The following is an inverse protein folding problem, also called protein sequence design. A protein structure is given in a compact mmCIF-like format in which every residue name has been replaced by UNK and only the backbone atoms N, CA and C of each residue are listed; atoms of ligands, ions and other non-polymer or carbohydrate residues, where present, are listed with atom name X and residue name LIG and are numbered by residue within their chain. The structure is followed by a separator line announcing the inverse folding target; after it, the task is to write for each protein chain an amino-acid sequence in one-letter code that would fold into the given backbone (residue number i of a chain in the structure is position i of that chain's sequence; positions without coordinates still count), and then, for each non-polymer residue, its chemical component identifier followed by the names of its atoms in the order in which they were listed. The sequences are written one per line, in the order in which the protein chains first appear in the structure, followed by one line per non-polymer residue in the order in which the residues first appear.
data_IF_198732319673
#
_entry.id   IF_198732319673
#
_cell.length_a   1.000
_cell.length_b   1.000
_cell.length_c   1.000
_cell.angle_alpha   90.00
_cell.angle_beta   90.00
_cell.angle_gamma   90.00
#
_symmetry.space_group_name_H-M   'P 1'
#
loop_
_entity.id
_entity.type
_entity.pdbx_description
1 polymer ?
#
# COMPACT_ATOMS: atom_id res chain seq x y z
N UNK A 1 51.39 26.03 -57.08
CA UNK A 1 51.37 25.23 -56.34
C UNK A 1 49.89 24.88 -55.90
N UNK A 2 49.19 25.81 -55.62
CA UNK A 2 47.77 25.25 -55.24
C UNK A 2 46.48 24.73 -55.71
N UNK A 3 47.00 24.10 -56.65
CA UNK A 3 45.93 23.04 -57.80
C UNK A 3 45.99 21.58 -56.34
N UNK A 4 46.95 21.17 -56.04
CA UNK A 4 46.88 19.98 -55.69
C UNK A 4 46.64 19.90 -53.78
N UNK A 5 46.49 20.92 -52.67
CA UNK A 5 45.94 21.33 -51.76
C UNK A 5 44.62 20.90 -52.03
N UNK A 6 43.29 21.45 -52.97
CA UNK A 6 42.12 21.48 -52.85
C UNK A 6 41.34 19.98 -53.72
N UNK A 7 42.38 19.49 -54.73
CA UNK A 7 42.16 18.17 -54.65
C UNK A 7 42.01 16.90 -53.45
N UNK A 8 43.29 17.25 -52.66
CA UNK A 8 43.24 16.58 -51.52
C UNK A 8 42.23 16.67 -50.35
N UNK A 9 41.79 17.48 -50.38
CA UNK A 9 40.87 18.10 -49.23
C UNK A 9 39.52 17.57 -49.79
N UNK A 10 38.91 18.18 -51.27
CA UNK A 10 37.78 17.19 -51.44
C UNK A 10 37.75 15.76 -51.93
N UNK A 11 39.06 15.09 -51.70
CA UNK A 11 39.38 13.80 -51.64
C UNK A 11 38.95 12.87 -50.39
N UNK A 12 39.41 13.46 -49.53
CA UNK A 12 39.38 13.64 -48.23
C UNK A 12 37.64 13.62 -47.57
N UNK A 13 37.40 14.63 -47.63
CA UNK A 13 35.70 15.10 -47.91
C UNK A 13 35.00 13.86 -48.56
N UNK A 14 34.97 13.44 -49.35
CA UNK A 14 34.33 12.24 -50.52
C UNK A 14 34.48 11.10 -49.66
N UNK A 15 35.72 10.91 -49.10
CA UNK A 15 35.79 9.31 -48.60
C UNK A 15 35.28 9.25 -47.14
N UNK A 16 34.98 10.12 -46.37
CA UNK A 16 34.42 10.27 -45.19
C UNK A 16 33.08 9.85 -45.01
N UNK A 17 32.78 10.74 -46.26
CA UNK A 17 31.09 11.15 -46.22
C UNK A 17 30.22 9.80 -45.90
N UNK A 18 30.32 8.63 -47.04
CA UNK A 18 29.54 6.99 -46.43
C UNK A 18 29.87 6.78 -45.05
N UNK A 19 31.02 6.66 -44.26
CA UNK A 19 31.56 6.11 -43.46
C UNK A 19 30.72 6.56 -42.25
N UNK A 20 30.50 8.29 -42.56
CA UNK A 20 29.72 9.08 -41.28
C UNK A 20 28.28 8.77 -41.25
N UNK A 21 28.00 8.52 -42.60
CA UNK A 21 26.60 7.65 -42.73
C UNK A 21 25.98 6.76 -42.11
N UNK A 22 26.87 5.73 -42.61
CA UNK A 22 27.04 4.27 -41.52
C UNK A 22 26.85 4.30 -40.60
N UNK A 23 28.16 5.66 -39.62
CA UNK A 23 28.07 5.15 -38.04
C UNK A 23 26.82 5.59 -37.80
N UNK A 24 26.36 6.97 -38.29
CA UNK A 24 24.97 7.85 -37.79
C UNK A 24 23.90 6.82 -38.14
N UNK A 25 23.67 5.96 -38.71
CA UNK A 25 22.54 4.92 -38.94
C UNK A 25 23.13 3.67 -38.74
N UNK A 26 23.80 3.53 -37.69
CA UNK A 26 24.19 2.15 -36.86
C UNK A 26 23.92 2.51 -35.40
N UNK A 27 24.00 4.09 -35.43
CA UNK A 27 24.07 4.74 -34.33
C UNK A 27 22.28 4.78 -33.92
N UNK A 28 21.44 5.18 -34.49
CA UNK A 28 20.10 5.21 -34.62
C UNK A 28 19.29 4.58 -34.57
N UNK A 29 19.82 3.39 -35.34
CA UNK A 29 18.88 1.70 -35.38
C UNK A 29 19.84 0.73 -34.35
N UNK A 30 20.82 0.92 -33.36
CA UNK A 30 20.78 0.87 -32.17
C UNK A 30 19.97 0.57 -31.23
N UNK A 31 19.50 -0.48 -30.68
CA UNK A 31 18.44 -0.61 -29.45
C UNK A 31 19.22 -0.98 -28.44
N UNK A 32 18.77 -0.59 -27.08
CA UNK A 32 19.11 -0.67 -25.76
C UNK A 32 18.80 -2.11 -25.25
N UNK A 33 19.93 -2.74 -24.91
CA UNK A 33 20.36 -4.37 -25.36
C UNK A 33 20.74 -5.18 -26.24
N UNK A 34 21.20 -4.68 -27.21
CA UNK A 34 22.08 -5.26 -28.43
C UNK A 34 23.28 -4.67 -28.70
N UNK A 35 24.49 -5.73 -28.97
CA UNK A 35 25.35 -5.72 -28.69
C UNK A 35 25.94 -4.23 -30.03
N UNK A 36 26.62 -3.35 -29.92
CA UNK A 36 26.65 -2.37 -31.07
C UNK A 36 28.13 -3.34 -31.69
N UNK A 37 27.51 -3.64 -32.85
CA UNK A 37 29.21 -4.02 -33.62
C UNK A 37 30.27 -3.13 -34.40
N UNK A 38 31.41 -3.01 -34.37
CA UNK A 38 32.39 -2.47 -34.75
C UNK A 38 33.19 -2.86 -36.14
N UNK A 39 32.46 -3.56 -36.38
CA UNK A 39 32.79 -4.50 -37.63
C UNK A 39 33.01 -3.82 -38.77
N UNK A 40 32.19 -3.12 -39.09
CA UNK A 40 31.98 -2.15 -40.51
C UNK A 40 32.76 -1.48 -40.22
N UNK A 41 33.88 -0.95 -39.25
CA UNK A 41 34.56 0.84 -39.02
C UNK A 41 35.75 -0.09 -39.15
N UNK A 42 36.16 -1.30 -39.02
CA UNK A 42 37.52 -1.93 -38.84
C UNK A 42 38.68 -1.38 -40.13
N UNK A 43 37.72 -0.53 -41.24
CA UNK A 43 38.99 -0.38 -42.66
C UNK A 43 38.90 1.00 -42.98
N UNK A 44 37.91 1.96 -41.95
CA UNK A 44 37.22 3.46 -41.52
C UNK A 44 38.75 3.76 -41.24
N UNK A 45 38.60 5.57 -41.75
CA UNK A 45 39.69 6.28 -40.99
C UNK A 45 39.64 6.55 -39.34
N UNK A 46 41.31 6.87 -38.67
CA UNK A 46 40.99 6.24 -37.70
C UNK A 46 40.13 6.51 -36.46
N UNK A 47 40.22 8.22 -36.98
CA UNK A 47 38.88 8.57 -36.34
C UNK A 47 38.02 8.13 -35.61
N UNK A 48 36.85 7.87 -37.19
CA UNK A 48 35.91 7.28 -36.84
C UNK A 48 36.10 5.56 -36.25
N UNK A 49 37.01 4.84 -36.12
CA UNK A 49 37.21 3.85 -35.84
C UNK A 49 36.99 3.64 -34.17
N UNK A 50 38.15 5.06 -33.80
CA UNK A 50 37.79 5.31 -32.22
C UNK A 50 36.53 6.01 -31.75
N UNK A 51 36.18 6.52 -32.51
CA UNK A 51 33.95 7.22 -31.95
C UNK A 51 33.30 5.87 -31.95
N UNK A 52 33.77 4.78 -33.30
CA UNK A 52 32.68 3.32 -32.76
C UNK A 52 33.04 3.13 -31.45
N UNK A 53 34.48 2.78 -31.45
CA UNK A 53 34.68 1.82 -30.14
C UNK A 53 34.40 2.58 -28.54
N UNK A 54 34.24 3.59 -28.82
CA UNK A 54 34.23 4.91 -27.42
C UNK A 54 32.61 4.31 -27.68
N UNK A 55 31.78 4.36 -28.61
CA UNK A 55 30.54 4.25 -28.36
C UNK A 55 30.32 3.26 -28.08
N UNK A 56 31.23 1.79 -28.48
CA UNK A 56 30.41 0.27 -27.79
C UNK A 56 30.83 0.29 -26.34
N UNK A 57 32.15 0.87 -26.00
CA UNK A 57 32.28 0.96 -24.48
C UNK A 57 31.18 1.39 -23.83
N UNK A 58 30.55 2.78 -24.07
CA UNK A 58 29.38 3.89 -23.77
C UNK A 58 28.57 2.95 -23.43
N UNK A 59 27.77 1.85 -24.58
CA UNK A 59 26.82 1.09 -24.65
C UNK A 59 27.04 -0.05 -23.52
N UNK A 60 27.97 -0.83 -23.61
CA UNK A 60 28.34 -2.34 -23.00
C UNK A 60 28.40 -1.41 -21.72
N UNK A 61 29.13 -0.23 -21.15
CA UNK A 61 28.86 0.53 -19.99
C UNK A 61 27.54 0.79 -19.23
N UNK A 62 26.25 1.41 -19.81
CA UNK A 62 25.42 1.34 -19.74
C UNK A 62 23.97 -0.14 -20.02
N UNK A 63 24.89 -1.27 -20.60
CA UNK A 63 24.14 -2.31 -19.98
C UNK A 63 24.53 -3.18 -18.93
N UNK A 64 26.00 -2.67 -18.46
CA UNK A 64 26.64 -3.31 -17.10
C UNK A 64 25.59 -2.27 -16.17
N UNK A 65 25.15 -1.44 -16.45
CA UNK A 65 24.92 -0.14 -15.00
C UNK A 65 23.34 -0.48 -14.98
N UNK A 66 22.66 -1.07 -16.14
CA UNK A 66 21.46 -1.34 -16.15
C UNK A 66 20.89 -2.96 -15.22
N UNK A 67 21.91 -3.89 -15.73
CA UNK A 67 21.54 -4.77 -15.16
C UNK A 67 22.03 -5.15 -13.88
N UNK A 68 23.13 -4.09 -13.27
CA UNK A 68 23.20 -3.39 -11.80
C UNK A 68 21.83 -3.43 -11.15
N UNK A 69 21.46 -2.40 -11.84
CA UNK A 69 20.27 -1.75 -11.21
C UNK A 69 19.15 -2.65 -11.10
N UNK A 70 18.81 -3.32 -12.09
CA UNK A 70 18.39 -4.54 -12.02
C UNK A 70 18.11 -5.32 -10.88
N UNK A 71 19.34 -6.03 -10.97
CA UNK A 71 20.08 -7.71 -9.65
C UNK A 71 19.35 -6.66 -8.62
N UNK A 72 19.67 -5.08 -8.26
CA UNK A 72 19.78 -4.42 -6.89
C UNK A 72 18.01 -4.26 -6.67
N UNK A 73 17.17 -4.49 -8.38
CA UNK A 73 15.83 -3.71 -7.55
C UNK A 73 15.35 -5.07 -6.76
N UNK A 74 15.76 -6.48 -8.07
CA UNK A 74 15.27 -7.74 -7.73
C UNK A 74 15.48 -7.83 -6.31
N UNK A 75 17.17 -7.90 -5.72
CA UNK A 75 17.36 -8.20 -4.50
C UNK A 75 16.51 -7.69 -3.30
N UNK A 76 16.34 -6.25 -3.99
CA UNK A 76 15.45 -5.37 -2.79
C UNK A 76 14.03 -5.76 -2.88
N UNK A 77 13.27 -6.11 -3.43
CA UNK A 77 11.76 -6.91 -3.79
C UNK A 77 12.11 -8.12 -2.93
N UNK A 78 12.79 -9.01 -3.05
CA UNK A 78 13.33 -10.50 -2.26
C UNK A 78 13.44 -10.11 -0.90
N UNK A 79 13.89 -8.64 -0.24
CA UNK A 79 14.58 -8.17 1.05
C UNK A 79 12.74 -7.87 1.83
N UNK A 80 12.11 -7.20 1.02
CA UNK A 80 11.15 -6.72 1.19
C UNK A 80 10.06 -7.64 1.64
N UNK A 81 9.80 -8.64 0.64
CA UNK A 81 8.80 -10.26 0.98
C UNK A 81 9.74 -10.53 2.47
N UNK A 82 10.44 -11.18 2.81
CA UNK A 82 11.35 -11.50 3.93
C UNK A 82 10.74 -10.19 5.05
N UNK A 83 10.59 -9.46 5.08
CA UNK A 83 10.78 -8.00 5.80
C UNK A 83 8.96 -8.33 6.14
N UNK A 84 7.97 -8.60 5.50
CA UNK A 84 7.10 -8.55 5.37
C UNK A 84 6.95 -10.26 6.03
N UNK A 85 7.51 -11.12 5.76
CA UNK A 85 7.04 -12.52 6.22
C UNK A 85 7.38 -11.89 7.62
N UNK A 86 8.00 -11.65 8.17
CA UNK A 86 9.06 -11.40 9.69
C UNK A 86 7.71 -10.75 10.03
N UNK A 87 7.81 -9.38 9.81
CA UNK A 87 6.33 -8.95 10.75
C UNK A 87 4.95 -10.05 10.73
N UNK A 88 4.64 -10.21 9.63
CA UNK A 88 3.35 -11.15 9.84
C UNK A 88 3.42 -12.29 11.02
N UNK A 89 4.66 -12.80 11.03
CA UNK A 89 4.74 -14.22 11.95
C UNK A 89 4.88 -13.04 13.62
N UNK A 90 5.85 -12.08 13.65
CA UNK A 90 6.01 -11.17 15.24
C UNK A 90 4.64 -10.80 15.15
N UNK A 91 3.89 -9.95 14.69
CA UNK A 91 2.57 -10.35 14.80
C UNK A 91 1.73 -11.41 15.20
N UNK A 92 1.57 -12.33 14.53
CA UNK A 92 0.81 -13.86 15.22
C UNK A 92 1.30 -13.84 16.60
N UNK A 93 2.96 -13.98 17.15
CA UNK A 93 3.62 -14.47 18.03
C UNK A 93 2.90 -13.39 18.97
N UNK A 94 2.91 -12.82 18.74
CA UNK A 94 2.04 -11.26 19.71
C UNK A 94 0.94 -11.25 20.18
N UNK A 95 -0.01 -11.78 19.18
CA UNK A 95 -1.69 -12.13 19.40
C UNK A 95 -1.37 -13.63 20.37
N UNK A 96 -0.08 -14.41 19.79
CA UNK A 96 -0.38 -15.91 20.81
C UNK A 96 -0.16 -15.33 22.43
N UNK A 97 0.92 -14.40 22.49
CA UNK A 97 0.70 -14.36 23.62
C UNK A 97 -0.01 -13.55 24.65
N UNK A 98 -0.57 -12.44 23.95
CA UNK A 98 -2.12 -12.13 24.14
C UNK A 98 -3.23 -12.71 24.67
N UNK A 99 -2.95 -14.17 24.13
CA UNK A 99 -4.08 -14.95 24.62
C UNK A 99 -3.55 -15.62 25.69
N UNK A 100 -2.33 -15.95 25.35
CA UNK A 100 -2.15 -16.71 26.58
C UNK A 100 -1.94 -16.33 28.06
N UNK A 101 -1.73 -14.84 28.05
CA UNK A 101 -1.51 -14.12 28.89
C UNK A 101 -3.23 -13.93 29.81
N UNK A 102 -4.36 -13.14 28.38
CA UNK A 102 -6.00 -13.43 28.54
C UNK A 102 -6.06 -14.96 29.55
N UNK A 103 -5.54 -15.44 29.16
CA UNK A 103 -5.97 -17.52 29.80
C UNK A 103 -5.96 -17.58 31.00
N UNK A 104 -4.58 -16.45 31.69
CA UNK A 104 -4.38 -16.75 33.09
C UNK A 104 -5.07 -15.43 33.74
N UNK A 105 -6.03 -14.64 33.48
CA UNK A 105 -6.17 -13.26 34.09
C UNK A 105 -7.61 -13.75 34.35
N UNK A 106 -7.91 -14.16 35.64
CA UNK A 106 -9.36 -14.34 36.36
C UNK A 106 -9.73 -12.87 36.58
N UNK A 107 -9.68 -11.86 36.35
CA UNK A 107 -10.79 -10.61 36.16
C UNK A 107 -11.61 -10.62 34.99
N UNK A 108 -13.22 -10.94 34.52
CA UNK A 108 -13.47 -10.52 33.41
C UNK A 108 -13.03 -9.49 32.70
N UNK A 109 -13.34 -8.29 33.63
CA UNK A 109 -13.46 -6.64 32.30
C UNK A 109 -11.55 -7.25 31.88
N UNK A 110 -10.07 -7.35 32.50
CA UNK A 110 -9.19 -7.37 32.41
C UNK A 110 -8.99 -8.51 31.14
N UNK A 111 -9.57 -9.74 31.35
CA UNK A 111 -9.39 -10.51 30.34
C UNK A 111 -10.14 -9.92 29.13
N UNK A 112 -11.24 -9.72 28.66
CA UNK A 112 -12.12 -9.02 27.71
C UNK A 112 -11.04 -7.99 27.12
N UNK A 113 -10.29 -6.90 28.12
CA UNK A 113 -9.24 -6.11 27.23
C UNK A 113 -7.85 -6.71 26.99
N UNK A 114 -7.39 -7.73 26.81
CA UNK A 114 -6.35 -8.58 26.43
C UNK A 114 -7.27 -9.20 25.23
N UNK A 115 -7.79 -9.92 25.16
CA UNK A 115 -9.02 -10.31 23.89
C UNK A 115 -9.09 -9.11 22.72
N UNK A 116 -9.36 -8.09 23.44
CA UNK A 116 -9.76 -6.68 22.50
C UNK A 116 -8.43 -6.26 22.22
N UNK A 117 -7.40 -6.51 22.61
CA UNK A 117 -5.64 -5.64 22.09
C UNK A 117 -5.33 -7.06 21.00
N UNK A 118 -5.45 -8.18 21.34
CA UNK A 118 -5.31 -9.70 20.83
C UNK A 118 -5.87 -9.10 19.33
N UNK A 119 -7.27 -8.72 19.18
CA UNK A 119 -8.03 -8.86 17.81
C UNK A 119 -7.37 -7.72 17.46
N UNK A 120 -7.32 -6.13 17.59
CA UNK A 120 -6.77 -5.54 16.77
C UNK A 120 -5.25 -6.15 16.40
N UNK A 121 -4.09 -6.75 16.88
CA UNK A 121 -3.08 -7.43 16.40
C UNK A 121 -3.32 -8.25 15.34
N UNK A 122 -4.35 -9.25 15.22
CA UNK A 122 -4.53 -9.78 14.17
C UNK A 122 -5.55 -9.01 13.28
N UNK A 123 -5.82 -7.76 13.23
CA UNK A 123 -6.32 -6.93 12.45
C UNK A 123 -5.62 -6.39 11.69
N UNK A 124 -4.18 -5.82 12.13
CA UNK A 124 -3.21 -5.51 11.81
C UNK A 124 -2.25 -6.58 11.07
N UNK A 125 -2.32 -7.58 11.59
CA UNK A 125 -1.50 -8.56 10.39
C UNK A 125 -2.17 -8.96 9.00
N UNK A 126 -3.94 -9.08 9.24
CA UNK A 126 -4.22 -9.15 8.24
C UNK A 126 -3.96 -7.89 7.54
N UNK A 127 -4.00 -6.95 7.09
CA UNK A 127 -4.27 -5.86 7.19
C UNK A 127 -2.88 -5.51 6.06
N UNK A 128 -1.60 -5.85 6.76
CA UNK A 128 0.12 -5.79 6.62
C UNK A 128 -0.43 -7.02 5.38
N UNK A 129 -1.15 -8.27 5.25
CA UNK A 129 -0.67 -8.94 4.26
C UNK A 129 -1.60 -8.66 3.14
N UNK A 130 -2.72 -7.71 2.62
CA UNK A 130 -3.17 -7.05 2.00
C UNK A 130 -2.44 -5.86 0.88
N UNK A 131 -1.61 -5.62 2.16
CA UNK A 131 -1.13 -4.13 1.71
C UNK A 131 0.00 -4.76 0.71
N UNK A 132 0.65 -6.06 0.70
CA UNK A 132 1.85 -6.96 0.33
C UNK A 132 1.60 -7.75 -0.99
N UNK A 133 0.07 -8.16 -0.59
CA UNK A 133 0.26 -9.54 -1.81
C UNK A 133 -0.11 -9.62 -2.67
N UNK A 134 -0.32 -8.32 -3.68
CA UNK A 134 -0.44 -7.75 -4.54
C UNK A 134 0.67 -7.08 -5.49
N UNK A 135 1.80 -6.54 -4.51
CA UNK A 135 3.09 -5.90 -5.27
C UNK A 135 2.55 -4.19 -5.58
N UNK A 136 1.27 -4.04 -4.46
CA UNK A 136 0.92 -2.43 -4.97
C UNK A 136 1.01 -2.13 -3.37
N UNK A 137 2.46 -1.06 -3.44
CA UNK A 137 3.21 -1.07 -2.09
C UNK A 137 2.18 -0.23 -1.63
N UNK A 138 1.52 0.15 -1.65
CA UNK A 138 0.48 1.31 -0.55
C UNK A 138 -0.75 1.66 -0.86
N UNK A 139 -1.67 0.62 -1.62
CA UNK A 139 -3.19 0.86 -1.16
C UNK A 139 -3.88 -0.53 -0.67
N UNK A 140 -4.73 -0.80 -0.30
CA UNK A 140 -5.81 -1.66 0.07
C UNK A 140 -6.82 -1.85 -0.82
N UNK A 141 -7.68 -2.79 -1.34
CA UNK A 141 -9.36 -3.08 -1.72
C UNK A 141 -9.36 -3.18 -0.44
N UNK A 142 -10.45 -2.26 -0.59
CA UNK A 142 -11.40 -2.62 0.78
C UNK A 142 -12.80 -3.18 1.03
N UNK A 143 -13.01 -3.98 0.07
CA UNK A 143 -14.17 -4.63 -0.12
C UNK A 143 -13.54 -6.44 0.51
N UNK A 144 -12.56 -6.63 -0.71
CA UNK A 144 -11.46 -7.70 -0.08
C UNK A 144 -11.12 -8.08 1.43
N UNK A 145 -10.32 -6.44 2.07
CA UNK A 145 -10.13 -6.41 3.21
C UNK A 145 -11.08 -6.29 4.26
N UNK A 146 -12.44 -5.51 4.30
CA UNK A 146 -13.42 -6.07 5.16
C UNK A 146 -14.01 -7.44 5.04
N UNK A 147 -14.15 -8.19 4.03
CA UNK A 147 -14.46 -9.46 4.10
C UNK A 147 -13.72 -10.03 4.85
N UNK A 148 -12.52 -10.26 5.02
CA UNK A 148 -11.70 -11.31 5.25
C UNK A 148 -11.39 -10.94 6.87
N UNK A 149 -11.65 -9.48 7.55
CA UNK A 149 -11.28 -9.36 8.77
C UNK A 149 -12.33 -9.35 9.36
N UNK A 150 -13.58 -9.00 9.08
CA UNK A 150 -14.90 -9.41 9.28
C UNK A 150 -14.92 -10.83 9.79
N UNK A 151 -15.06 -11.33 8.56
CA UNK A 151 -15.24 -12.83 8.83
C UNK A 151 -13.98 -13.25 9.92
N UNK A 152 -12.92 -13.36 10.08
CA UNK A 152 -11.99 -13.51 10.90
C UNK A 152 -12.59 -12.99 12.49
N UNK A 153 -13.00 -12.20 12.47
CA UNK A 153 -13.73 -11.46 13.65
C UNK A 153 -14.74 -12.13 14.60
N UNK A 154 -15.77 -12.22 13.29
CA UNK A 154 -16.64 -13.77 13.87
C UNK A 154 -16.03 -14.71 14.54
N UNK A 155 -15.55 -15.83 13.79
CA UNK A 155 -14.88 -16.87 13.72
C UNK A 155 -14.00 -16.85 14.84
N UNK A 156 -13.24 -15.85 15.54
CA UNK A 156 -12.38 -15.97 16.62
C UNK A 156 -13.10 -15.70 17.82
N UNK A 157 -14.48 -15.38 17.71
CA UNK A 157 -15.73 -15.03 18.96
C UNK A 157 -16.32 -16.02 18.83
N UNK A 158 -16.12 -17.51 18.00
CA UNK A 158 -16.92 -18.35 17.82
C UNK A 158 -18.33 -18.33 17.03
N UNK A 159 -18.36 -17.34 16.73
CA UNK A 159 -19.63 -17.26 15.89
C UNK A 159 -19.50 -17.89 14.26
N UNK A 160 -20.29 -18.80 13.96
CA UNK A 160 -20.04 -19.20 12.76
C UNK A 160 -20.91 -18.82 12.04
N UNK A 161 -20.57 -18.59 10.63
CA UNK A 161 -21.98 -17.77 10.06
C UNK A 161 -23.14 -18.53 9.73
N UNK A 162 -24.19 -17.61 9.94
CA UNK A 162 -25.50 -18.53 9.64
C UNK A 162 -26.19 -19.19 11.27
N UNK A 163 -25.43 -19.12 12.45
CA UNK A 163 -25.77 -19.46 13.33
C UNK A 163 -26.77 -18.39 14.32
N UNK A 164 -26.05 -17.59 15.09
CA UNK A 164 -26.61 -17.26 15.98
C UNK A 164 -27.10 -15.42 15.39
N UNK A 165 -25.43 -14.82 14.61
CA UNK A 165 -25.09 -14.12 14.35
C UNK A 165 -25.17 -13.85 13.06
N UNK A 166 -25.82 -12.80 12.09
CA UNK A 166 -25.71 -12.62 10.65
C UNK A 166 -24.80 -11.68 10.33
N UNK A 167 -23.71 -11.63 9.59
CA UNK A 167 -23.11 -10.42 9.46
C UNK A 167 -23.41 -10.25 7.58
N UNK A 168 -23.56 -8.87 7.61
CA UNK A 168 -23.60 -8.00 6.13
C UNK A 168 -22.82 -7.43 5.82
N UNK A 169 -22.07 -7.32 4.66
CA UNK A 169 -20.89 -6.30 4.39
C UNK A 169 -21.05 -6.30 3.17
N UNK A 170 -20.86 -4.58 3.16
CA UNK A 170 -21.03 -3.74 1.64
C UNK A 170 -20.25 -3.05 1.51
N UNK A 171 -19.45 -3.19 0.88
CA UNK A 171 -18.36 -2.42 0.30
C UNK A 171 -17.78 -2.19 -1.18
N UNK A 172 -17.76 -0.94 -1.72
CA UNK A 172 -17.42 -0.94 -2.96
C UNK A 172 -15.78 -1.42 -3.33
N UNK A 173 -15.39 -1.70 -4.70
CA UNK A 173 -13.92 -1.51 -4.94
C UNK A 173 -13.22 -0.55 -5.05
N UNK A 174 -13.09 0.03 -3.38
CA UNK A 174 -12.30 1.33 -3.20
C UNK A 174 -10.84 0.88 -2.79
N UNK A 175 -9.99 1.36 -3.59
CA UNK A 175 -8.58 1.39 -3.07
C UNK A 175 -8.17 2.71 -2.22
N UNK A 176 -7.95 2.34 -0.63
CA UNK A 176 -7.98 2.93 -0.12
C UNK A 176 -5.85 3.05 1.11
N UNK A 177 -5.41 4.41 0.78
CA UNK A 177 -3.78 4.37 1.40
C UNK A 177 -3.52 2.97 2.92
N UNK A 178 -2.75 2.97 3.29
CA UNK A 178 -2.40 2.26 4.36
C UNK A 178 -2.94 3.24 5.19
N UNK A 179 -2.29 4.50 4.99
CA UNK A 179 -2.52 5.75 6.10
C UNK A 179 -4.06 5.82 6.99
N UNK A 180 -5.02 5.77 5.90
CA UNK A 180 -6.22 5.43 6.22
C UNK A 180 -6.67 4.08 6.54
N UNK A 181 -6.16 3.09 5.81
CA UNK A 181 -7.18 1.64 5.84
C UNK A 181 -6.51 1.46 7.31
N UNK A 182 -5.51 1.34 8.00
CA UNK A 182 -5.44 1.00 9.16
C UNK A 182 -5.92 1.70 10.46
N UNK A 183 -6.26 3.03 10.66
CA UNK A 183 -7.03 3.32 11.64
C UNK A 183 -8.21 3.09 11.56
N UNK A 184 -9.38 2.92 10.23
CA UNK A 184 -10.07 1.97 9.90
C UNK A 184 -10.73 0.73 9.81
N UNK A 185 -9.38 0.07 9.81
CA UNK A 185 -9.87 -1.57 10.06
C UNK A 185 -9.83 -1.78 12.11
N UNK A 186 -9.20 -0.88 12.00
CA UNK A 186 -9.09 -0.89 13.97
C UNK A 186 -10.36 -0.17 14.41
N UNK A 187 -11.38 0.57 13.94
CA UNK A 187 -12.15 1.29 14.06
C UNK A 187 -13.41 -0.04 13.90
N UNK A 188 -13.41 -0.57 12.71
CA UNK A 188 -14.40 -1.86 12.05
C UNK A 188 -14.13 -3.12 13.52
N UNK A 189 -12.98 -3.36 13.92
CA UNK A 189 -12.53 -4.08 14.73
C UNK A 189 -13.20 -3.76 16.02
N UNK A 190 -13.04 -3.23 16.73
CA UNK A 190 -13.89 -2.20 17.55
C UNK A 190 -14.96 -2.54 17.49
N UNK A 191 -15.80 -1.74 16.59
CA UNK A 191 -17.41 -1.75 16.43
C UNK A 191 -17.92 -3.13 16.51
N UNK A 192 -17.30 -3.61 15.41
CA UNK A 192 -17.57 -5.63 15.24
C UNK A 192 -17.51 -6.37 16.58
N UNK A 193 -16.26 -6.14 17.36
CA UNK A 193 -16.25 -6.62 18.61
C UNK A 193 -17.23 -6.38 19.47
N UNK A 194 -17.31 -5.05 19.78
CA UNK A 194 -18.42 -4.45 20.56
C UNK A 194 -19.50 -5.39 20.19
N UNK A 195 -20.28 -4.90 18.93
CA UNK A 195 -21.69 -5.87 19.00
C UNK A 195 -21.31 -7.01 19.24
N UNK A 196 -20.80 -7.89 18.66
CA UNK A 196 -20.39 -9.53 19.03
C UNK A 196 -20.54 -9.98 20.74
N UNK A 197 -20.22 -9.04 21.50
CA UNK A 197 -19.80 -8.99 22.55
C UNK A 197 -20.96 -8.19 23.31
N UNK A 198 -21.16 -7.78 23.28
CA UNK A 198 -22.31 -6.34 24.05
C UNK A 198 -23.89 -6.90 23.77
N UNK A 199 -24.00 -6.51 21.80
CA UNK A 199 -25.10 -5.90 21.50
C UNK A 199 -26.30 -7.45 21.95
N UNK A 200 -26.27 -8.86 21.89
CA UNK A 200 -26.60 -9.80 21.72
C UNK A 200 -26.38 -10.78 23.37
N UNK A 201 -26.89 -10.56 24.41
CA UNK A 201 -27.04 -11.13 25.13
C UNK A 201 -27.80 -12.04 25.70
N UNK A 202 -27.46 -13.40 26.51
CA UNK A 202 -28.41 -14.51 26.42
C UNK A 202 -28.81 -15.73 25.03
N UNK A 203 -27.60 -15.46 24.22
CA UNK A 203 -28.11 -16.42 23.21
C UNK A 203 -28.91 -15.47 21.73
N UNK A 204 -29.22 -14.57 22.00
CA UNK A 204 -30.30 -13.37 21.68
C UNK A 204 -29.38 -13.70 19.93
N UNK A 205 -30.18 -13.75 18.79
CA UNK A 205 -30.36 -13.62 17.30
C UNK A 205 -30.02 -12.63 16.73
N UNK A 206 -29.41 -12.09 15.90
CA UNK A 206 -29.55 -10.66 14.92
C UNK A 206 -28.44 -10.43 14.25
N UNK A 207 -28.16 -9.58 13.73
CA UNK A 207 -27.48 -8.80 12.42
C UNK A 207 -26.75 -7.79 12.91
N UNK A 208 -24.79 -7.79 12.35
CA UNK A 208 -24.29 -6.84 12.16
C UNK A 208 -24.26 -6.35 10.90
N UNK A 209 -24.26 -5.49 10.36
CA UNK A 209 -24.05 -4.60 9.29
C UNK A 209 -22.63 -3.72 8.75
N UNK A 210 -21.83 -3.97 8.09
CA UNK A 210 -20.57 -3.13 8.23
C UNK A 210 -20.87 -2.25 7.04
N UNK A 211 -21.09 -1.06 6.14
CA UNK A 211 -21.18 -0.82 4.73
C UNK A 211 -20.29 0.25 4.76
N UNK A 212 -19.61 0.59 4.08
CA UNK A 212 -18.56 1.32 3.26
C UNK A 212 -19.16 1.72 2.20
N UNK A 213 -19.23 3.60 1.87
CA UNK A 213 -19.91 3.73 0.54
C UNK A 213 -18.80 5.03 0.73
N UNK A 214 -18.98 6.11 -0.80
CA UNK A 214 -18.25 6.50 -1.21
C UNK A 214 -18.73 7.69 -2.57
N UNK A 215 -18.85 8.83 -2.46
CA UNK A 215 -18.73 9.53 -3.50
C UNK A 215 -17.93 10.08 -4.19
N UNK A 216 -16.54 9.18 -4.00
CA UNK A 216 -15.23 9.30 -4.56
C UNK A 216 -14.38 10.63 -3.61
N UNK A 217 -14.77 11.84 -2.96
CA UNK A 217 -14.35 12.84 -1.89
C UNK A 217 -14.20 12.01 -0.83
N UNK A 218 -15.46 11.54 -0.02
CA UNK A 218 -15.30 11.01 0.93
C UNK A 218 -15.82 9.75 1.13
N UNK A 219 -15.56 8.95 2.05
CA UNK A 219 -15.96 7.78 2.40
C UNK A 219 -16.85 7.80 3.87
N UNK A 220 -17.88 6.98 3.59
CA UNK A 220 -18.92 6.96 5.17
C UNK A 220 -18.72 5.09 5.39
N UNK A 221 -17.79 4.69 6.61
CA UNK A 221 -18.07 3.84 7.30
C UNK A 221 -19.33 3.85 8.58
N UNK A 222 -20.09 2.94 8.06
CA UNK A 222 -21.44 2.67 8.84
C UNK A 222 -21.38 1.26 9.20
N UNK A 223 -20.93 0.78 10.82
CA UNK A 223 -21.17 -0.77 11.83
C UNK A 223 -22.39 -0.32 12.27
N UNK A 224 -22.99 -1.12 12.41
CA UNK A 224 -24.38 -0.97 12.99
C UNK A 224 -24.92 -2.56 13.39
N UNK A 225 -25.68 -2.91 14.74
CA UNK A 225 -26.03 -4.01 15.00
C UNK A 225 -27.75 -3.18 15.69
N UNK A 226 -28.20 -4.60 15.48
CA UNK A 226 -29.61 -4.68 16.08
C UNK A 226 -30.57 -5.33 16.99
N UNK A 227 -29.08 -5.21 18.37
CA UNK A 227 -28.95 -6.04 19.23
C UNK A 227 -29.78 -5.06 20.34
N UNK A 228 -28.88 -4.81 21.78
CA UNK A 228 -29.89 -4.26 22.68
C UNK A 228 -29.14 -2.80 22.97
N UNK A 229 -28.26 -2.04 22.33
CA UNK A 229 -28.24 -0.74 22.31
C UNK A 229 -26.91 -0.81 22.99
N UNK A 230 -26.49 0.54 23.41
CA UNK A 230 -25.61 1.06 24.47
C UNK A 230 -26.29 1.31 25.37
N UNK A 231 -26.19 1.33 26.72
CA UNK A 231 -27.25 1.75 27.89
C UNK A 231 -27.22 3.27 27.97
N UNK A 232 -28.37 3.61 28.36
CA UNK A 232 -28.64 5.21 28.51
C UNK A 232 -27.43 5.54 29.71
N UNK A 233 -26.83 7.24 29.18
CA UNK A 233 -26.13 7.02 30.35
C UNK A 233 -24.56 7.30 29.79
N UNK A 234 -23.81 6.33 28.90
CA UNK A 234 -22.84 5.58 28.76
C UNK A 234 -22.15 6.70 27.65
N UNK A 235 -22.91 7.64 26.67
CA UNK A 235 -22.56 7.88 25.76
C UNK A 235 -22.82 9.77 26.16
N UNK A 236 -23.09 9.97 27.08
CA UNK A 236 -22.62 11.82 27.33
C UNK A 236 -21.52 11.88 28.45
N UNK A 237 -19.97 12.32 27.56
CA UNK A 237 -20.04 13.87 28.31
C UNK A 237 -18.56 13.57 27.72
N UNK A 238 -18.39 14.92 27.26
CA UNK A 238 -17.20 15.83 27.49
C UNK A 238 -16.11 15.45 28.38
N UNK A 239 -16.43 15.43 29.33
CA UNK A 239 -15.77 15.13 30.81
C UNK A 239 -16.34 14.02 31.69
N UNK A 240 -16.38 13.06 31.99
CA UNK A 240 -16.61 12.53 32.96
C UNK A 240 -17.31 11.10 32.83
N UNK A 241 -17.78 10.47 32.23
CA UNK A 241 -18.38 9.06 31.89
C UNK A 241 -17.13 8.42 31.96
N UNK A 242 -17.16 6.97 32.22
CA UNK A 242 -16.21 5.92 31.49
C UNK A 242 -16.69 5.78 30.35
N UNK A 243 -16.51 5.67 29.33
CA UNK A 243 -16.30 5.45 28.04
C UNK A 243 -15.34 4.30 28.30
N UNK A 244 -16.04 3.17 28.12
CA UNK A 244 -15.30 2.10 27.33
C UNK A 244 -13.58 2.24 26.47
N UNK A 245 -12.60 1.39 26.82
CA UNK A 245 -12.28 1.38 26.18
C UNK A 245 -11.70 1.35 24.62
N UNK A 246 -12.68 0.89 24.02
CA UNK A 246 -12.88 0.80 22.79
C UNK A 246 -13.87 1.60 22.26
N UNK A 247 -14.71 2.55 22.86
CA UNK A 247 -15.06 3.87 22.32
C UNK A 247 -14.13 5.02 22.45
N UNK A 248 -13.35 4.93 23.04
CA UNK A 248 -12.16 5.86 23.44
C UNK A 248 -11.05 5.72 22.26
N UNK A 249 -11.15 4.70 21.73
CA UNK A 249 -10.51 3.55 20.63
C UNK A 249 -11.18 4.33 19.29
N UNK A 250 -12.18 4.12 18.97
CA UNK A 250 -12.86 4.79 18.02
C UNK A 250 -12.58 5.83 17.71
N UNK A 251 -12.51 6.95 18.84
CA UNK A 251 -12.63 8.07 18.09
C UNK A 251 -11.43 9.00 18.63
N UNK A 252 -10.27 8.13 19.15
CA UNK A 252 -9.22 8.59 18.57
C UNK A 252 -8.60 7.97 17.07
N UNK A 253 -9.15 6.73 16.52
CA UNK A 253 -8.74 6.71 15.45
C UNK A 253 -9.79 6.90 14.48
N UNK A 254 -10.65 7.92 14.42
CA UNK A 254 -11.67 8.63 13.64
C UNK A 254 -10.82 10.19 13.70
N UNK A 255 -10.10 10.65 14.89
CA UNK A 255 -9.47 12.17 15.19
C UNK A 255 -8.19 11.89 14.17
N UNK A 256 -7.70 10.61 13.63
CA UNK A 256 -6.51 10.44 13.32
C UNK A 256 -6.78 10.11 11.94
N UNK A 257 -7.56 9.95 11.28
CA UNK A 257 -8.47 10.20 10.22
C UNK A 257 -8.72 11.08 9.57
N UNK A 258 -9.12 12.42 10.62
CA UNK A 258 -9.93 13.68 10.37
C UNK A 258 -11.33 13.37 10.72
N UNK A 259 -11.97 12.44 10.74
CA UNK A 259 -13.27 12.20 10.47
C UNK A 259 -14.18 12.58 11.54
N UNK A 260 -15.44 12.90 11.35
CA UNK A 260 -16.39 13.07 12.11
C UNK A 260 -16.82 11.44 12.17
N UNK A 261 -17.18 11.24 13.68
CA UNK A 261 -17.94 10.03 14.48
C UNK A 261 -19.37 10.60 14.92
N UNK A 262 -20.06 10.01 14.86
CA UNK A 262 -21.57 9.71 14.92
C UNK A 262 -21.96 8.42 15.52
N UNK A 263 -22.29 8.85 16.87
CA UNK A 263 -22.94 7.49 17.34
C UNK A 263 -24.11 7.42 17.48
N UNK A 264 -25.15 6.33 17.04
CA UNK A 264 -26.72 6.38 16.96
C UNK A 264 -27.25 5.31 17.89
N UNK A 265 -28.31 5.74 19.06
CA UNK A 265 -28.76 4.56 19.41
C UNK A 265 -30.63 4.69 19.16
N UNK A 266 -31.15 3.25 19.44
CA UNK A 266 -32.45 3.44 18.51
C UNK A 266 -32.44 2.01 18.01
N UNK A 267 -32.89 0.45 18.86
CA UNK A 267 -32.91 -0.45 18.24
C UNK A 267 -31.52 -1.52 17.61
N UNK A 268 -30.44 -0.96 18.42
CA UNK A 268 -28.96 -1.25 18.30
C UNK A 268 -28.27 -0.04 18.53
N UNK A 269 -26.82 -0.43 18.38
CA UNK A 269 -25.71 0.96 18.13
C UNK A 269 -25.45 0.87 16.38
N UNK A 270 -25.74 2.17 16.60
CA UNK A 270 -24.62 2.51 15.04
C UNK A 270 -23.40 3.43 15.25
N UNK A 271 -22.31 2.95 14.48
CA UNK A 271 -21.37 4.09 14.47
C UNK A 271 -21.37 4.57 13.01
N UNK A 272 -21.31 5.88 12.86
CA UNK A 272 -21.16 6.19 11.50
C UNK A 272 -19.71 7.48 10.91
N UNK A 273 -19.19 6.68 10.63
CA UNK A 273 -17.61 7.67 10.54
C UNK A 273 -17.31 8.27 9.26
N UNK A 274 -17.34 9.14 8.80
CA UNK A 274 -17.10 10.09 7.41
C UNK A 274 -16.08 10.88 7.56
N UNK A 275 -14.90 10.52 6.58
CA UNK A 275 -13.66 10.40 6.59
C UNK A 275 -13.39 11.01 4.85
N UNK A 276 -12.91 12.26 4.87
CA UNK A 276 -11.68 12.53 3.63
C UNK A 276 -11.31 11.51 3.10
N UNK A 277 -11.09 11.50 1.67
CA UNK A 277 -10.47 10.22 0.96
C UNK A 277 -9.03 11.09 0.68
N UNK A 278 -7.81 10.54 0.88
CA UNK A 278 -6.74 11.27 0.74
C UNK A 278 -6.51 10.70 -0.89
N UNK A 279 -6.45 11.88 -1.76
CA UNK A 279 -6.07 11.33 -3.30
C UNK A 279 -4.54 10.95 -2.49
N UNK A 280 -4.49 10.07 -3.75
CA UNK A 280 -2.42 9.68 -3.38
C UNK A 280 -1.78 10.49 -3.94
N UNK A 281 -0.76 11.30 -3.53
CA UNK A 281 0.10 11.97 -3.83
C UNK A 281 1.06 10.96 -4.40
N UNK A 282 1.10 10.67 -5.76
CA UNK A 282 2.14 10.23 -6.87
C UNK A 282 3.16 10.89 -6.74
N UNK A 283 3.83 10.89 -5.70
CA UNK A 283 5.35 11.85 -5.51
C UNK A 283 6.47 10.45 -6.44
N UNK A 284 6.17 10.43 -7.92
CA UNK A 284 7.19 9.79 -8.61
C UNK A 284 8.27 11.06 -8.22
N UNK A 285 9.45 10.40 -8.24
CA UNK A 285 11.04 11.35 -8.04
C UNK A 285 10.76 12.40 -9.40
N UNK A 286 10.43 13.78 -8.55
CA UNK A 286 11.04 15.15 -9.69
C UNK A 286 12.02 15.14 -9.99
N UNK A 287 12.53 14.60 -11.35
CA UNK A 287 13.84 15.23 -11.79
C UNK A 287 13.28 16.45 -11.81
N UNK A 288 14.27 17.40 -10.90
CA UNK A 288 14.33 18.18 -11.35
C UNK A 288 15.59 18.90 -12.46
N UNK A 289 14.91 18.96 -13.75
CA UNK A 289 15.59 19.83 -14.42
C UNK A 289 16.82 20.50 -13.89
N UNK A 290 17.99 20.80 -13.94
CA UNK A 290 18.91 21.66 -14.15
C UNK A 290 18.31 22.60 -15.03
N UNK A 291 17.77 23.89 -14.54
CA UNK A 291 17.62 25.07 -15.22
C UNK A 291 18.72 25.52 -15.97
N UNK A 292 19.19 25.06 -17.41
CA UNK A 292 20.49 25.99 -17.85
C UNK A 292 19.82 27.51 -17.14
N UNK A 293 21.33 27.83 -16.59
CA UNK A 293 21.39 29.09 -16.51
C UNK A 293 21.46 30.35 -18.18
N UNK A 294 20.76 31.24 -18.16
CA UNK A 294 21.84 32.16 -19.76
C UNK A 294 23.30 32.52 -18.98
N UNK A 295 24.02 32.66 -19.97
CA UNK A 295 25.00 33.35 -19.49
C UNK A 295 24.66 34.77 -20.09
N UNK A 296 25.59 35.87 -19.21
CA UNK A 296 25.59 36.78 -19.24
C UNK A 296 27.02 37.27 -19.49
#
# INVERSE_FOLDING_TARGET
MMAGLSIVAVGTSLSLNPYLYHLGRAVEDWRAGEPFHTRAFRRSHKDLRRLAISFKRATLGLERQRARLQAAAAEQDLLMQEIHHRVKNNLQIVASLLNLQASRIRQPEARAEFQSARDRVRALATLHRHLYAHGEIHTINMREFLVELCGQLFQAMGEAPGRRLHLHIEAPELKMSSDQAVPLALIVTEAVSNAVKYAFPSERSGNVWVCLATDGETAELNVRDDGVGIPAGRVETEAGTRDGIGLQLIRGFSRQLGATLEVKEGGGTQYVVRLPLRKERIDGPVLRGAAARPNR
#
